data_IF_889597336509
#
_entry.id   IF_889597336509
#
_cell.length_a   1.000
_cell.length_b   1.000
_cell.length_c   1.000
_cell.angle_alpha   90.00
_cell.angle_beta   90.00
_cell.angle_gamma   90.00
#
_symmetry.space_group_name_H-M   'P 1'
#
loop_
_entity.id
_entity.type
_entity.pdbx_description
1 polymer ?
#
# COMPACT_ATOMS: atom_id res chain seq x y z
N UNK A 1 16.23 -13.55 -6.33
CA UNK A 1 16.19 -11.71 -6.12
C UNK A 1 16.86 -11.34 -5.09
N UNK A 2 17.85 -10.53 -4.91
CA UNK A 2 18.51 -10.19 -3.69
C UNK A 2 17.98 -8.70 -3.32
N UNK A 3 17.47 -9.17 -1.75
CA UNK A 3 17.30 -8.04 -1.44
C UNK A 3 18.53 -6.69 -1.05
N UNK A 4 17.51 -5.36 -1.46
CA UNK A 4 18.54 -4.11 -1.55
C UNK A 4 18.65 -3.91 0.04
N UNK A 5 19.54 -4.48 0.95
CA UNK A 5 19.45 -3.91 2.40
C UNK A 5 18.99 -2.56 2.67
N UNK A 6 19.58 -1.54 1.81
CA UNK A 6 19.42 0.17 2.60
C UNK A 6 17.87 0.48 1.27
N UNK A 7 17.23 -0.18 1.21
CA UNK A 7 16.40 0.29 0.48
C UNK A 7 14.91 0.32 1.08
N UNK A 8 14.59 0.85 1.15
CA UNK A 8 13.05 0.98 1.53
C UNK A 8 12.00 2.04 0.31
N UNK A 9 10.74 1.54 0.43
CA UNK A 9 9.94 1.56 -0.69
C UNK A 9 8.50 2.06 0.28
N UNK A 10 8.57 3.48 -0.24
CA UNK A 10 7.52 4.63 0.93
C UNK A 10 6.27 5.00 -0.05
N UNK A 11 5.19 4.54 0.47
CA UNK A 11 3.71 4.34 -0.55
C UNK A 11 3.00 5.49 -0.38
N UNK A 12 2.80 6.41 -0.65
CA UNK A 12 1.69 7.50 -0.08
C UNK A 12 0.17 6.92 -0.54
N UNK A 13 -0.72 6.63 0.74
CA UNK A 13 -1.43 5.89 0.58
C UNK A 13 -2.89 6.55 1.31
N UNK A 14 -2.46 8.06 1.81
CA UNK A 14 -3.39 8.73 3.13
C UNK A 14 -4.07 9.42 1.54
N UNK A 15 -4.43 10.06 0.81
CA UNK A 15 -5.22 10.91 -0.01
C UNK A 15 -6.46 10.73 0.16
N UNK A 16 -7.02 12.24 0.83
CA UNK A 16 -8.37 11.90 0.86
C UNK A 16 -9.47 11.72 -0.11
N UNK A 17 -9.22 11.56 -1.31
CA UNK A 17 -9.91 11.18 -2.38
C UNK A 17 -10.93 12.10 -2.31
N UNK A 18 -11.18 13.12 -1.87
CA UNK A 18 -12.22 14.10 -1.88
C UNK A 18 -13.00 14.23 -3.45
N UNK A 19 -12.62 13.99 -4.79
CA UNK A 19 -13.16 14.60 -5.91
C UNK A 19 -14.03 12.87 -6.41
N UNK A 20 -13.79 11.90 -5.48
CA UNK A 20 -14.60 10.42 -5.45
C UNK A 20 -15.67 10.59 -4.89
N UNK A 21 -16.69 9.63 -5.15
CA UNK A 21 -18.03 10.14 -4.53
C UNK A 21 -18.06 8.51 -3.91
N UNK A 22 -16.99 7.70 -4.16
CA UNK A 22 -17.27 6.05 -3.71
C UNK A 22 -16.58 6.27 -2.04
N UNK A 23 -17.40 5.04 -1.96
CA UNK A 23 -17.39 4.89 -0.20
C UNK A 23 -15.97 4.24 0.22
N UNK A 24 -15.31 3.88 -0.61
CA UNK A 24 -14.03 2.74 -0.74
C UNK A 24 -12.65 4.06 -0.87
N UNK A 25 -11.95 3.84 -0.06
CA UNK A 25 -10.32 5.06 0.09
C UNK A 25 -10.18 4.68 -1.43
N UNK A 26 -9.70 5.75 -1.72
CA UNK A 26 -8.59 5.59 -3.60
C UNK A 26 -7.88 4.75 -3.57
N UNK A 27 -7.05 4.31 -2.93
CA UNK A 27 -6.04 3.34 -2.87
C UNK A 27 -6.58 1.53 -2.80
N UNK A 28 -8.22 1.69 -2.62
CA UNK A 28 -8.71 0.42 -2.62
C UNK A 28 -9.69 0.17 -3.71
N UNK A 29 -9.41 1.20 -4.86
CA UNK A 29 -10.12 1.36 -5.96
C UNK A 29 -9.82 0.36 -6.99
N UNK A 30 -10.27 -0.61 -7.61
CA UNK A 30 -10.08 -1.61 -8.26
C UNK A 30 -9.42 -1.16 -9.95
N UNK A 31 -8.62 -2.08 -10.09
CA UNK A 31 -7.97 -1.85 -11.82
C UNK A 31 -7.66 -3.24 -11.83
N UNK A 32 -8.64 -3.49 -13.08
CA UNK A 32 -8.49 -4.89 -13.70
C UNK A 32 -8.74 -6.25 -12.36
N UNK A 33 -9.38 -5.73 -11.78
CA UNK A 33 -10.31 -6.89 -10.90
C UNK A 33 -9.99 -6.91 -9.31
N UNK A 34 -8.28 -6.11 -9.22
CA UNK A 34 -7.80 -5.81 -8.07
C UNK A 34 -7.12 -4.09 -7.59
N UNK A 35 -7.03 -3.74 -5.74
CA UNK A 35 -6.80 -2.84 -5.56
C UNK A 35 -5.74 -1.94 -6.24
N UNK A 36 -5.49 -1.05 -6.25
CA UNK A 36 -4.74 0.36 -7.06
C UNK A 36 -3.72 -0.18 -6.33
N UNK A 37 -3.68 -0.50 -5.07
CA UNK A 37 -2.56 -0.39 -3.85
C UNK A 37 -2.18 -1.64 -4.38
N UNK A 38 -2.60 -2.57 -4.45
CA UNK A 38 -1.95 -3.97 -5.22
C UNK A 38 -0.81 -3.90 -5.96
N UNK A 39 -1.38 -3.22 -6.96
CA UNK A 39 -0.78 -2.80 -8.28
C UNK A 39 0.56 -2.38 -7.87
N UNK A 40 0.89 -0.78 -7.20
CA UNK A 40 2.03 -0.15 -6.19
C UNK A 40 2.96 -1.24 -5.80
N UNK A 41 2.21 -2.11 -4.86
CA UNK A 41 2.91 -3.02 -4.02
C UNK A 41 3.82 -4.17 -4.68
N UNK A 42 3.02 -4.34 -5.87
CA UNK A 42 3.93 -5.78 -7.00
C UNK A 42 4.65 -5.02 -7.76
N UNK A 43 4.13 -3.65 -7.96
CA UNK A 43 5.59 -2.74 -8.72
C UNK A 43 7.02 -2.76 -7.44
N UNK A 44 6.54 -1.80 -6.64
CA UNK A 44 7.69 -2.33 -5.36
C UNK A 44 8.06 -3.32 -5.28
N UNK A 45 7.78 -3.93 -5.25
CA UNK A 45 8.80 -5.38 -4.30
C UNK A 45 9.50 -5.78 -5.60
N UNK A 46 9.38 -5.59 -7.01
CA UNK A 46 10.56 -5.74 -7.97
C UNK A 46 11.60 -5.20 -7.67
N UNK A 47 11.66 -3.84 -7.25
CA UNK A 47 12.79 -3.61 -6.78
C UNK A 47 13.59 -4.00 -5.99
N UNK A 48 13.26 -5.32 -5.34
CA UNK A 48 14.02 -5.86 -4.19
C UNK A 48 14.30 -5.11 -2.71
N UNK A 49 13.20 -4.24 -2.41
CA UNK A 49 13.24 -3.83 -1.39
C UNK A 49 13.75 -4.56 0.35
N UNK A 50 14.05 -3.69 1.30
CA UNK A 50 14.50 -4.34 2.58
C UNK A 50 13.16 -4.21 3.14
N UNK A 51 11.80 -3.26 2.99
CA UNK A 51 10.51 -3.32 3.44
C UNK A 51 10.26 -1.75 2.50
N UNK A 52 8.98 -2.18 3.15
CA UNK A 52 8.14 -1.43 1.53
C UNK A 52 6.50 -0.53 3.10
N UNK A 53 7.02 0.52 3.15
CA UNK A 53 6.21 1.55 4.44
C UNK A 53 5.09 2.13 3.40
N UNK A 54 3.84 1.92 3.83
CA UNK A 54 2.38 2.68 3.26
C UNK A 54 2.10 3.80 4.36
N UNK A 55 1.88 4.73 3.72
CA UNK A 55 1.20 5.68 5.20
C UNK A 55 -0.09 5.88 5.02
N UNK A 56 -0.64 6.21 5.74
CA UNK A 56 -2.22 5.50 5.55
C UNK A 56 -2.80 6.72 6.55
N UNK A 57 -3.66 7.00 5.87
CA UNK A 57 -4.59 8.31 6.70
C UNK A 57 -6.27 7.85 6.38
N UNK A 58 -6.68 8.41 5.90
CA UNK A 58 -8.12 8.65 5.38
C UNK A 58 -8.63 7.18 4.86
N UNK A 59 -9.04 6.15 6.05
CA UNK A 59 -9.63 5.35 5.31
C UNK A 59 -8.86 4.34 6.14
N UNK A 60 -7.83 4.64 6.54
CA UNK A 60 -6.33 3.59 7.44
C UNK A 60 -7.36 2.49 7.20
N UNK A 61 -8.26 2.39 8.13
CA UNK A 61 -8.23 1.03 9.13
C UNK A 61 -9.13 0.04 7.46
N UNK A 62 -9.55 0.50 6.60
CA UNK A 62 -9.82 -0.42 5.35
C UNK A 62 -8.64 -1.00 4.41
N UNK A 63 -8.24 0.35 4.64
CA UNK A 63 -6.57 0.30 3.60
C UNK A 63 -5.65 -0.83 4.81
N UNK A 64 -5.09 -1.18 5.58
CA UNK A 64 -4.77 -2.11 6.28
C UNK A 64 -5.44 -3.23 6.47
N UNK A 65 -6.60 -3.30 6.57
CA UNK A 65 -7.60 -4.59 6.43
C UNK A 65 -7.08 -5.42 5.59
N UNK A 66 -7.82 -4.73 4.19
CA UNK A 66 -7.65 -5.27 2.83
C UNK A 66 -6.10 -5.43 2.28
N UNK A 67 -5.06 -4.91 2.58
CA UNK A 67 -3.58 -5.63 2.23
C UNK A 67 -3.35 -6.22 3.27
N UNK A 68 -3.52 -6.58 4.44
CA UNK A 68 -2.86 -7.47 4.96
C UNK A 68 -3.73 -8.61 4.49
N UNK A 69 -5.26 -8.70 4.51
CA UNK A 69 -6.06 -10.05 3.65
C UNK A 69 -5.37 -10.28 2.71
N UNK A 70 -4.99 -9.49 1.77
CA UNK A 70 -4.47 -9.39 0.19
C UNK A 70 -3.27 -10.03 0.03
N UNK A 71 -2.42 -10.08 0.59
CA UNK A 71 -0.60 -9.97 0.65
C UNK A 71 -0.43 -11.29 0.18
N UNK A 72 -1.15 -12.39 0.62
CA UNK A 72 -0.69 -13.42 -0.14
C UNK A 72 -1.14 -13.48 -1.22
N UNK A 73 -2.46 -13.68 -1.98
CA UNK A 73 -3.27 -13.40 -2.99
C UNK A 73 -2.30 -13.01 -3.89
N UNK A 74 -1.53 -11.83 -3.97
CA UNK A 74 -1.08 -10.82 -4.61
C UNK A 74 0.55 -11.02 -4.72
N UNK A 75 1.08 -12.11 -4.31
CA UNK A 75 2.91 -12.47 -4.30
C UNK A 75 3.48 -11.40 -3.71
N UNK A 76 2.99 -10.86 -2.28
CA UNK A 76 3.94 -9.85 -1.67
C UNK A 76 4.80 -10.45 -0.43
N UNK A 77 5.95 -10.78 -0.77
CA UNK A 77 6.50 -11.04 0.22
C UNK A 77 7.46 -10.27 0.87
N UNK A 78 7.77 -9.32 0.67
CA UNK A 78 8.57 -7.85 1.31
C UNK A 78 7.86 -7.89 2.23
N UNK A 79 8.45 -7.21 3.77
CA UNK A 79 8.44 -6.56 4.71
C UNK A 79 7.04 -5.26 4.78
N UNK A 80 6.30 -5.40 4.91
CA UNK A 80 4.85 -4.42 4.31
C UNK A 80 4.91 -3.78 6.16
N UNK A 81 5.03 -2.57 6.31
CA UNK A 81 4.54 -1.67 7.43
C UNK A 81 3.87 -0.60 6.98
N UNK A 82 2.72 -0.10 7.82
CA UNK A 82 1.80 0.75 7.71
C UNK A 82 2.44 2.00 8.79
N UNK A 83 2.35 3.12 8.38
CA UNK A 83 2.74 4.42 8.98
C UNK A 83 1.21 5.34 8.80
N UNK A 84 1.05 5.82 10.06
CA UNK A 84 0.31 6.38 10.28
C UNK A 84 0.64 7.70 9.55
N UNK A 85 -0.05 8.73 9.31
CA UNK A 85 -0.51 10.28 8.42
C UNK A 85 0.24 11.08 9.31
N UNK A 86 -0.33 11.05 10.93
CA UNK A 86 -0.08 12.14 11.49
C UNK A 86 1.28 12.02 12.33
N UNK A 87 1.76 11.12 12.13
CA UNK A 87 3.61 10.86 11.89
C UNK A 87 4.41 11.76 11.81
N UNK A 88 3.55 12.03 10.72
CA UNK A 88 4.27 12.95 9.33
C UNK A 88 4.15 14.26 9.21
N UNK A 89 3.62 14.90 9.92
CA UNK A 89 3.03 16.35 10.16
C UNK A 89 3.93 17.34 11.06
#
# INVERSE_FOLDING_TARGET
>A
MVAKKNLCVLILAAGKGTRMKSPLPKPLHLVCGIPILAHILKAAQELGPAAIGIVVGHGADEVVSAVKAGLTDWGITAPVVFIPQTDLS
#
